data_IF_327677656764
#
_entry.id   IF_327677656764
#
_cell.length_a   1.000
_cell.length_b   1.000
_cell.length_c   1.000
_cell.angle_alpha   90.00
_cell.angle_beta   90.00
_cell.angle_gamma   90.00
#
_symmetry.space_group_name_H-M   'P 1'
#
loop_
_entity.id
_entity.type
_entity.pdbx_description
1 polymer ?
#
# COMPACT_ATOMS: atom_id res chain seq x y z
N UNK A 1 0.95 -18.44 -0.59
CA UNK A 1 0.94 -17.95 -1.60
C UNK A 1 -0.01 -17.05 -2.14
N UNK A 2 0.81 -16.09 -2.49
CA UNK A 2 0.04 -14.92 -3.15
C UNK A 2 -0.50 -15.23 -4.43
N UNK A 3 -2.21 -14.79 -4.71
CA UNK A 3 -2.36 -15.36 -5.98
C UNK A 3 -2.74 -13.97 -6.49
N UNK A 4 -2.56 -14.50 -8.03
CA UNK A 4 -2.51 -12.86 -8.85
C UNK A 4 -4.76 -12.95 -9.29
N UNK A 5 -4.93 -11.93 -9.07
CA UNK A 5 -6.49 -11.20 -8.79
C UNK A 5 -6.69 -10.67 -10.21
N UNK A 6 -7.66 -10.61 -10.99
CA UNK A 6 -7.75 -9.62 -12.07
C UNK A 6 -9.14 -8.59 -11.61
N UNK A 7 -9.27 -8.41 -10.55
CA UNK A 7 -10.18 -8.06 -9.95
C UNK A 7 -10.19 -7.61 -8.22
N UNK A 8 -11.20 -7.23 -7.39
CA UNK A 8 -11.35 -7.46 -6.44
C UNK A 8 -12.15 -8.38 -6.13
N UNK A 9 -11.73 -9.08 -5.24
CA UNK A 9 -12.98 -10.42 -4.77
C UNK A 9 -13.62 -10.09 -2.79
N UNK A 10 -14.68 -10.16 -3.12
CA UNK A 10 -14.96 -9.92 -1.42
C UNK A 10 -14.41 -10.71 -0.59
N UNK A 11 -14.04 -12.16 -0.84
CA UNK A 11 -13.41 -12.76 0.19
C UNK A 11 -12.60 -12.57 0.89
N UNK A 12 -11.48 -12.07 -0.38
CA UNK A 12 -10.00 -11.55 0.08
C UNK A 12 -10.21 -10.08 0.96
N UNK A 13 -10.99 -9.43 0.52
CA UNK A 13 -11.28 -8.25 1.60
C UNK A 13 -12.07 -8.83 2.59
N UNK A 14 -12.91 -9.78 3.33
CA UNK A 14 -13.56 -10.59 4.17
C UNK A 14 -12.08 -10.20 5.28
N UNK A 15 -11.08 -11.30 4.34
CA UNK A 15 -10.22 -12.10 5.29
C UNK A 15 -9.24 -10.94 5.58
N UNK A 16 -9.05 -10.17 4.43
CA UNK A 16 -8.25 -8.67 5.28
C UNK A 16 -8.86 -8.02 6.37
N UNK A 17 -10.70 -8.05 6.27
CA UNK A 17 -11.15 -7.32 7.52
C UNK A 17 -11.69 -7.84 8.59
N UNK A 18 -11.40 -9.26 8.49
CA UNK A 18 -11.24 -10.19 9.85
C UNK A 18 -9.74 -10.24 10.63
N UNK A 19 -8.73 -10.09 9.83
CA UNK A 19 -7.52 -9.82 10.25
C UNK A 19 -7.40 -8.64 11.07
N UNK A 20 -7.53 -7.30 10.70
CA UNK A 20 -8.03 -6.05 11.33
C UNK A 20 -8.88 -5.46 12.33
N UNK A 21 -10.14 -6.40 12.54
CA UNK A 21 -11.17 -6.24 13.13
C UNK A 21 -10.99 -6.71 14.68
N UNK A 22 -9.77 -7.28 15.10
CA UNK A 22 -9.40 -7.81 16.22
C UNK A 22 -7.93 -6.75 16.91
N UNK A 23 -7.82 -5.51 16.05
CA UNK A 23 -7.35 -4.57 16.69
C UNK A 23 -7.99 -3.52 17.04
N UNK A 24 -6.85 -3.01 18.09
CA UNK A 24 -7.81 -1.11 18.39
C UNK A 24 -7.52 -0.21 17.66
N UNK A 25 -6.42 -0.14 17.00
CA UNK A 25 -5.56 1.09 16.35
C UNK A 25 -4.77 0.26 15.19
N UNK A 26 -5.43 0.61 13.94
CA UNK A 26 -4.98 0.25 12.96
C UNK A 26 -4.37 1.77 12.31
N UNK A 27 -3.45 2.15 11.40
CA UNK A 27 -3.22 2.94 10.25
C UNK A 27 -2.74 2.34 8.88
N UNK A 28 -3.40 3.53 8.16
CA UNK A 28 -4.10 3.14 6.45
C UNK A 28 -2.38 4.36 5.77
N UNK A 29 -2.12 4.10 5.30
CA UNK A 29 -1.05 4.58 4.20
C UNK A 29 -1.02 4.94 3.11
N UNK A 30 -2.08 5.53 2.55
CA UNK A 30 -1.98 5.80 1.14
C UNK A 30 -0.82 6.35 0.50
N UNK A 31 -0.81 6.00 -0.55
CA UNK A 31 0.66 6.61 -1.53
C UNK A 31 0.58 6.94 -3.15
N UNK A 32 -0.62 7.40 -3.03
CA UNK A 32 -1.20 7.84 -4.27
C UNK A 32 -0.34 8.77 -5.03
N UNK A 33 0.13 9.18 -6.19
CA UNK A 33 0.99 10.50 -6.44
C UNK A 33 -0.30 11.30 -7.31
N UNK A 34 -1.48 10.80 -7.13
CA UNK A 34 -2.35 11.68 -7.58
C UNK A 34 -3.30 12.35 -6.24
N UNK A 35 -2.87 11.88 -5.62
CA UNK A 35 -4.02 12.21 -4.62
C UNK A 35 -3.76 13.97 -4.08
N UNK A 36 -2.89 14.98 -4.20
CA UNK A 36 -2.74 15.74 -3.97
C UNK A 36 -3.36 16.71 -5.28
N UNK A 37 -3.71 16.34 -6.17
CA UNK A 37 -4.04 16.64 -7.76
C UNK A 37 -5.83 16.30 -7.82
N UNK A 38 -6.57 16.13 -6.63
CA UNK A 38 -7.77 15.70 -6.95
C UNK A 38 -8.49 16.48 -7.76
N UNK A 39 -8.60 17.75 -7.25
CA UNK A 39 -8.91 18.86 -7.57
C UNK A 39 -9.36 19.47 -9.04
N UNK A 40 -7.63 18.99 -9.61
CA UNK A 40 -7.46 19.11 -11.41
C UNK A 40 -7.69 17.74 -11.96
N UNK A 41 -8.26 16.62 -11.08
CA UNK A 41 -8.51 15.68 -12.02
C UNK A 41 -9.71 15.15 -11.57
N UNK A 42 -10.71 15.76 -10.90
CA UNK A 42 -12.03 15.63 -10.62
C UNK A 42 -12.42 14.63 -9.92
N UNK A 43 -11.15 13.43 -9.32
CA UNK A 43 -11.50 12.53 -8.75
C UNK A 43 -10.45 11.99 -7.61
N UNK A 44 -10.84 11.40 -6.42
CA UNK A 44 -9.89 10.90 -5.52
C UNK A 44 -9.48 9.27 -6.00
N UNK A 45 -8.06 9.11 -6.27
CA UNK A 45 -7.47 7.32 -6.74
C UNK A 45 -7.86 6.73 -5.83
N UNK A 46 -8.61 5.84 -6.83
CA UNK A 46 -8.73 4.88 -6.31
C UNK A 46 -8.32 3.68 -5.12
N UNK A 47 -7.06 3.68 -4.82
CA UNK A 47 -6.29 3.24 -4.06
C UNK A 47 -6.54 3.87 -2.50
N UNK A 48 -6.91 5.09 -2.19
CA UNK A 48 -7.21 6.07 -1.73
C UNK A 48 -8.49 5.78 -1.43
N UNK A 49 -9.66 6.02 -2.67
CA UNK A 49 -10.63 5.46 -1.76
C UNK A 49 -11.35 4.28 -1.22
N UNK A 50 -10.77 3.23 -1.92
CA UNK A 50 -11.04 1.84 -0.96
C UNK A 50 -10.01 1.87 0.36
N UNK A 51 -9.06 2.41 0.69
CA UNK A 51 -8.56 2.43 2.01
C UNK A 51 -9.87 3.50 2.71
N UNK A 52 -10.24 4.93 2.59
CA UNK A 52 -11.08 5.45 3.24
C UNK A 52 -12.52 4.29 3.59
N UNK A 53 -12.84 3.72 2.05
CA UNK A 53 -13.97 3.08 2.58
C UNK A 53 -14.30 1.46 3.65
N UNK A 54 -12.54 0.94 3.55
CA UNK A 54 -12.29 0.02 4.50
C UNK A 54 -12.51 0.24 6.25
N UNK A 55 -11.71 1.66 6.18
CA UNK A 55 -11.33 2.26 7.63
C UNK A 55 -12.85 2.43 8.26
N UNK A 56 -13.98 3.12 6.99
CA UNK A 56 -15.02 3.37 7.66
C UNK A 56 -15.62 1.89 7.92
N UNK A 57 -15.37 0.76 7.67
CA UNK A 57 -16.41 -0.20 7.88
C UNK A 57 -15.63 -0.67 9.38
N UNK A 58 -14.38 -0.55 8.99
CA UNK A 58 -13.42 -1.31 10.59
C UNK A 58 -14.08 0.15 11.74
N UNK A 59 -14.25 1.62 11.82
CA UNK A 59 -14.80 2.18 12.64
C UNK A 59 -15.77 2.09 12.94
N UNK A 60 -16.94 1.18 12.13
CA UNK A 60 -17.91 0.95 12.84
C UNK A 60 -18.15 -0.45 13.36
N UNK A 61 -17.05 -0.86 13.34
CA UNK A 61 -16.37 -2.18 14.00
C UNK A 61 -15.85 -2.17 15.21
N UNK A 62 -15.40 -0.97 15.90
CA UNK A 62 -14.65 -0.59 16.76
C UNK A 62 -13.39 -0.25 16.30
N UNK A 63 -13.06 -0.60 15.95
CA UNK A 63 -11.13 -0.40 15.35
C UNK A 63 -11.24 0.70 15.10
N UNK A 64 -10.06 1.85 16.14
CA UNK A 64 -9.71 3.20 15.68
C UNK A 64 -8.86 2.81 14.15
N UNK A 65 -9.19 3.96 13.14
CA UNK A 65 -8.18 3.69 12.32
C UNK A 65 -8.14 5.08 11.76
N UNK A 66 -6.73 5.21 11.62
CA UNK A 66 -6.18 6.60 11.36
C UNK A 66 -5.35 6.16 9.88
N UNK A 67 -5.68 7.36 8.88
CA UNK A 67 -5.85 7.41 7.20
C UNK A 67 -4.61 8.28 6.79
N UNK A 68 -3.68 8.22 6.54
CA UNK A 68 -2.16 9.29 6.17
C UNK A 68 -2.35 9.24 4.87
N UNK A 69 -2.54 10.33 4.32
CA UNK A 69 -1.66 10.19 2.67
C UNK A 69 -0.48 10.77 2.52
N UNK A 70 0.28 9.41 2.28
CA UNK A 70 1.79 10.24 2.07
C UNK A 70 2.47 10.99 0.89
N UNK A 71 1.18 11.20 0.00
CA UNK A 71 1.73 12.21 -1.07
C UNK A 71 1.22 13.34 -0.76
N UNK A 72 0.83 13.47 0.40
CA UNK A 72 0.44 15.24 0.69
C UNK A 72 1.21 15.52 1.74
N UNK A 73 2.54 15.00 2.24
CA UNK A 73 3.57 14.88 3.11
C UNK A 73 4.78 15.70 2.52
N UNK A 74 5.21 16.30 3.39
CA UNK A 74 6.40 16.27 2.74
C UNK A 74 7.50 15.50 3.32
N UNK A 75 8.09 14.41 2.67
CA UNK A 75 8.75 13.44 2.98
C UNK A 75 9.87 13.94 1.73
N UNK A 76 10.93 13.94 2.38
CA UNK A 76 12.66 14.21 1.82
C UNK A 76 12.74 12.87 1.00
N UNK A 77 14.02 12.55 0.37
CA UNK A 77 14.39 11.32 -0.54
C UNK A 77 15.40 10.82 0.93
N UNK A 78 15.49 9.64 0.93
CA UNK A 78 16.30 8.79 1.28
C UNK A 78 17.81 9.18 1.06
N UNK A 79 18.86 9.49 2.13
CA UNK A 79 20.37 9.95 2.46
C UNK A 79 20.89 9.00 1.67
N UNK A 80 20.52 7.92 1.71
CA UNK A 80 21.96 6.82 1.57
C UNK A 80 23.21 6.67 2.82
N UNK A 81 22.46 6.80 3.75
CA UNK A 81 23.19 6.74 5.33
C UNK A 81 24.22 5.88 5.13
N UNK A 82 23.71 4.95 4.58
CA UNK A 82 24.75 3.00 4.64
C UNK A 82 26.30 3.01 4.35
N UNK A 83 26.30 4.48 3.19
CA UNK A 83 27.34 4.62 2.00
C UNK A 83 28.22 5.46 2.63
N UNK A 84 28.09 6.32 3.47
CA UNK A 84 28.82 7.07 3.70
C UNK A 84 28.99 8.21 4.80
N UNK A 85 27.67 8.80 5.34
CA UNK A 85 27.50 10.26 5.49
C UNK A 85 27.57 10.19 6.95
N UNK A 86 27.24 9.11 7.53
CA UNK A 86 26.91 8.82 8.99
C UNK A 86 27.23 7.70 9.41
N UNK A 87 28.40 7.21 9.60
CA UNK A 87 29.02 6.09 9.61
C UNK A 87 28.37 4.64 9.38
N UNK A 88 28.45 4.75 7.97
CA UNK A 88 27.45 3.35 7.33
C UNK A 88 26.40 2.74 8.04
N UNK A 89 25.78 3.39 8.88
CA UNK A 89 24.48 2.45 9.09
C UNK A 89 22.93 3.87 8.92
N UNK A 90 22.17 3.35 8.43
CA UNK A 90 20.66 3.84 8.94
C UNK A 90 20.00 3.82 9.69
N UNK A 91 20.29 5.09 9.86
CA UNK A 91 19.29 5.60 11.89
C UNK A 91 20.61 6.00 12.35
N UNK A 92 20.18 6.91 13.67
CA UNK A 92 21.11 7.01 14.57
C UNK A 92 21.24 6.54 15.68
N UNK A 93 22.45 5.83 16.39
CA UNK A 93 22.02 5.18 17.58
C UNK A 93 21.62 5.16 18.71
N UNK A 94 20.71 6.43 18.89
CA UNK A 94 19.93 6.95 20.03
C UNK A 94 18.96 8.26 19.42
N UNK A 95 18.16 8.37 19.19
CA UNK A 95 17.17 8.86 18.92
C UNK A 95 18.04 11.01 19.57
N UNK A 96 18.37 11.44 18.40
CA UNK A 96 18.67 12.83 18.81
C UNK A 96 17.69 13.88 18.36
N UNK A 97 16.41 12.80 17.69
CA UNK A 97 15.29 13.74 17.74
C UNK A 97 14.25 13.77 18.95
N UNK A 98 14.76 14.66 19.70
CA UNK A 98 13.98 15.02 21.00
C UNK A 98 12.51 15.71 20.91
N UNK A 99 11.73 15.52 20.24
CA UNK A 99 10.35 16.03 20.08
C UNK A 99 9.27 15.10 20.64
N UNK A 100 8.46 15.46 21.84
CA UNK A 100 7.53 14.93 22.52
C UNK A 100 6.13 15.10 21.53
N UNK A 101 6.22 15.66 20.49
CA UNK A 101 4.94 15.76 19.57
C UNK A 101 5.44 14.57 18.19
N UNK A 102 6.28 14.87 17.59
CA UNK A 102 7.06 14.10 16.42
C UNK A 102 7.85 12.98 16.77
N UNK A 103 8.43 12.65 17.89
CA UNK A 103 9.09 11.59 18.35
C UNK A 103 8.85 11.01 19.84
N UNK A 104 7.17 10.72 20.32
CA UNK A 104 7.41 11.03 22.10
C UNK A 104 7.90 9.40 22.05
N UNK A 105 8.09 8.16 21.43
CA UNK A 105 8.58 7.49 21.90
C UNK A 105 10.64 6.93 21.95
N UNK A 106 10.75 8.04 21.28
CA UNK A 106 12.02 7.89 20.96
C UNK A 106 12.50 6.97 19.95
N UNK A 107 11.88 6.50 19.24
CA UNK A 107 12.08 5.65 17.87
C UNK A 107 12.40 6.31 16.77
N UNK A 108 11.96 7.06 16.17
CA UNK A 108 12.78 7.58 14.70
C UNK A 108 13.36 8.41 15.60
N UNK A 109 14.72 7.53 14.17
CA UNK A 109 15.69 7.61 14.00
C UNK A 109 16.46 8.08 12.66
N UNK A 110 15.41 7.97 11.54
CA UNK A 110 15.97 8.73 10.17
C UNK A 110 17.01 9.39 10.75
N UNK A 111 18.46 9.26 9.76
CA UNK A 111 18.71 10.66 9.58
C UNK A 111 18.42 12.12 8.97
N UNK A 112 17.30 11.74 7.54
CA UNK A 112 16.61 12.74 6.88
C UNK A 112 15.58 13.56 7.86
N UNK A 113 15.01 12.88 8.79
CA UNK A 113 14.02 13.45 9.71
C UNK A 113 14.64 14.30 10.71
N UNK A 114 16.60 13.65 11.62
CA UNK A 114 16.97 14.77 12.06
C UNK A 114 17.45 15.75 10.96
N UNK A 115 17.50 15.88 9.75
CA UNK A 115 18.85 16.85 9.43
C UNK A 115 17.60 18.04 8.55
N UNK A 116 16.42 17.24 8.32
CA UNK A 116 15.59 17.91 8.22
C UNK A 116 14.01 18.43 8.42
N UNK A 117 14.46 19.92 8.95
CA UNK A 117 13.18 19.83 9.70
C UNK A 117 11.92 19.91 9.48
N UNK A 118 11.83 20.39 8.39
CA UNK A 118 9.91 20.50 7.64
C UNK A 118 10.00 18.60 7.21
N UNK A 119 10.76 17.71 7.17
CA UNK A 119 10.61 16.52 7.19
C UNK A 119 9.13 16.05 7.93
N UNK A 120 8.07 15.47 7.36
CA UNK A 120 6.70 15.03 7.44
C UNK A 120 6.97 13.31 8.10
N UNK A 121 7.81 13.10 7.54
CA UNK A 121 7.65 10.99 7.82
C UNK A 121 7.72 10.87 9.08
N UNK A 122 7.74 11.78 10.30
CA UNK A 122 7.46 11.20 11.44
C UNK A 122 5.96 11.21 12.30
N UNK A 123 5.00 11.66 11.19
CA UNK A 123 3.52 11.72 10.78
C UNK A 123 3.49 9.51 10.68
N UNK A 124 3.86 9.16 9.90
CA UNK A 124 3.73 8.19 9.42
C UNK A 124 4.28 7.16 10.81
N UNK A 125 5.62 7.21 11.11
CA UNK A 125 6.45 6.65 12.02
C UNK A 125 5.71 6.40 13.58
N UNK A 126 5.08 7.83 13.76
CA UNK A 126 4.88 7.68 14.86
C UNK A 126 3.12 7.19 15.12
N UNK A 127 2.09 7.15 13.91
CA UNK A 127 0.97 6.28 14.03
C UNK A 127 1.42 4.59 13.68
N UNK A 128 2.41 4.06 12.96
CA UNK A 128 2.81 2.96 13.39
C UNK A 128 3.06 2.46 14.46
N UNK A 129 3.65 3.04 15.42
CA UNK A 129 4.04 2.87 16.76
C UNK A 129 3.22 3.01 17.59
N UNK A 130 1.82 3.87 17.49
CA UNK A 130 0.97 4.08 18.12
C UNK A 130 -0.08 2.99 17.99
N UNK A 131 -0.09 2.32 16.79
CA UNK A 131 -0.81 0.84 15.78
C UNK A 131 -0.40 -0.48 16.20
N UNK A 132 -1.43 -1.38 16.06
CA UNK A 132 -1.61 -3.03 15.86
C UNK A 132 -1.06 -3.22 14.41
N UNK A 133 -1.28 -2.28 13.43
CA UNK A 133 -0.94 -2.68 12.55
C UNK A 133 -1.08 -1.33 11.20
N UNK A 134 -0.21 -1.62 10.39
CA UNK A 134 0.03 -0.78 9.29
C UNK A 134 -0.65 -1.15 8.06
N UNK A 135 -1.34 -0.64 7.63
CA UNK A 135 -1.39 -1.05 5.85
C UNK A 135 -0.93 0.01 4.73
N UNK A 136 -0.38 -0.24 3.97
CA UNK A 136 0.14 0.79 2.59
C UNK A 136 -0.48 0.50 1.54
N UNK A 137 -1.76 1.51 1.07
CA UNK A 137 -2.60 1.59 -0.35
C UNK A 137 -1.88 2.24 -1.60
N UNK A 138 -0.98 1.41 -2.34
CA UNK A 138 -0.30 1.42 -4.13
C UNK A 138 -1.05 1.48 -5.05
N UNK A 139 -0.23 2.14 -6.07
CA UNK A 139 -0.74 1.51 -7.09
C UNK A 139 0.54 0.95 -8.21
N UNK A 140 0.58 0.04 -8.93
CA UNK A 140 1.00 -0.79 -9.71
C UNK A 140 1.80 0.39 -10.79
N UNK A 141 3.16 0.29 -11.10
CA UNK A 141 3.69 1.36 -11.72
C UNK A 141 4.84 0.62 -12.36
N UNK A 142 5.27 -0.03 -13.52
CA UNK A 142 6.29 -0.57 -14.31
C UNK A 142 7.00 -1.31 -13.35
N UNK A 143 6.48 -2.84 -13.21
CA UNK A 143 6.89 -3.59 -12.24
C UNK A 143 7.32 -3.32 -10.71
N UNK A 144 6.73 -2.38 -10.33
CA UNK A 144 6.79 -2.13 -8.90
C UNK A 144 5.81 -0.90 -7.81
N UNK A 145 5.12 -1.02 -7.25
CA UNK A 145 4.27 -0.14 -6.09
C UNK A 145 5.49 1.45 -6.88
N UNK A 146 4.27 2.63 -6.44
CA UNK A 146 4.58 3.49 -7.13
C UNK A 146 5.69 4.40 -6.11
N UNK A 147 6.42 5.40 -6.87
CA UNK A 147 7.33 5.89 -6.20
C UNK A 147 7.30 6.78 -4.81
N UNK A 148 5.79 7.27 -4.47
CA UNK A 148 5.65 7.82 -3.15
C UNK A 148 5.46 6.48 -2.47
N UNK A 149 5.63 5.07 -2.40
CA UNK A 149 5.54 3.68 -1.54
C UNK A 149 6.79 3.89 -1.76
N UNK A 150 7.61 3.67 -2.92
CA UNK A 150 9.15 3.59 -2.33
C UNK A 150 9.88 4.43 -1.69
N UNK A 151 9.77 5.75 -1.68
CA UNK A 151 10.35 7.29 -0.93
C UNK A 151 10.05 6.64 0.57
N UNK A 152 8.53 6.00 0.91
CA UNK A 152 7.98 5.99 2.26
C UNK A 152 9.17 4.30 2.86
N UNK A 153 8.89 3.50 2.15
CA UNK A 153 10.02 2.31 2.33
C UNK A 153 10.94 2.52 2.61
N UNK A 154 12.07 3.23 1.77
CA UNK A 154 13.29 4.16 1.58
C UNK A 154 13.65 4.68 2.99
N UNK A 155 12.53 5.77 3.30
CA UNK A 155 12.84 6.18 4.98
C UNK A 155 12.18 5.57 6.08
N UNK A 156 11.77 4.22 5.95
CA UNK A 156 11.72 3.42 6.82
C UNK A 156 12.67 2.22 7.20
N UNK A 157 13.55 2.43 6.25
CA UNK A 157 14.62 1.30 6.69
C UNK A 157 15.55 1.12 7.85
N UNK A 158 15.61 2.39 8.37
CA UNK A 158 16.54 2.18 9.98
C UNK A 158 15.68 1.72 10.90
N UNK A 159 14.16 1.24 10.84
CA UNK A 159 13.77 -0.11 11.51
C UNK A 159 14.58 -1.35 11.75
N UNK A 160 14.58 -1.59 10.36
CA UNK A 160 15.77 -2.76 10.37
C UNK A 160 16.86 -2.59 10.89
N UNK A 161 17.43 -1.76 10.73
CA UNK A 161 19.03 -1.12 11.14
C UNK A 161 19.21 -1.84 12.67
N UNK A 162 18.16 -1.06 13.41
CA UNK A 162 17.89 -1.22 14.64
C UNK A 162 18.19 -2.32 15.57
N UNK A 163 17.72 -3.71 14.55
CA UNK A 163 17.96 -4.89 15.47
C UNK A 163 18.97 -5.56 14.20
N UNK A 164 19.16 -5.70 13.23
CA UNK A 164 20.06 -6.75 12.16
C UNK A 164 21.44 -6.05 13.00
N UNK A 165 21.49 -4.67 12.55
CA UNK A 165 22.65 -4.02 12.49
C UNK A 165 23.32 -3.37 13.47
N UNK A 166 22.34 -2.98 14.34
CA UNK A 166 22.83 -2.15 15.97
C UNK A 166 22.70 -2.78 17.17
N UNK A 167 22.12 -4.33 16.76
CA UNK A 167 21.50 -5.48 18.00
C UNK A 167 20.89 -4.95 19.02
N UNK A 168 19.76 -3.89 18.71
CA UNK A 168 18.58 -3.71 19.40
C UNK A 168 17.54 -4.68 19.36
N UNK A 169 16.10 -4.39 20.18
CA UNK A 169 15.72 -5.40 19.53
C UNK A 169 14.67 -5.07 18.98
N UNK A 170 13.50 -5.83 18.11
CA UNK A 170 12.81 -5.08 17.20
C UNK A 170 11.68 -4.57 17.75
N UNK A 171 11.91 -3.63 17.40
CA UNK A 171 10.74 -2.44 17.94
C UNK A 171 9.22 -2.66 17.16
N UNK A 172 9.25 -3.54 15.76
CA UNK A 172 8.03 -3.45 15.34
C UNK A 172 7.58 -4.99 15.46
N UNK A 173 8.15 -5.80 15.76
CA UNK A 173 7.69 -7.68 16.19
C UNK A 173 6.61 -8.03 16.37
N UNK A 174 5.27 -7.00 16.82
CA UNK A 174 4.40 -7.03 17.50
C UNK A 174 3.27 -6.24 16.08
N UNK A 175 3.89 -5.52 15.71
CA UNK A 175 2.93 -4.86 14.47
C UNK A 175 2.71 -5.48 13.51
N UNK A 176 1.76 -5.30 13.18
CA UNK A 176 1.52 -6.30 11.69
C UNK A 176 1.35 -5.06 10.62
N UNK A 177 1.91 -6.04 9.42
CA UNK A 177 2.00 -5.15 7.88
C UNK A 177 1.61 -5.26 7.18
N UNK A 178 0.44 -4.65 5.98
CA UNK A 178 0.10 -4.93 4.74
C UNK A 178 0.48 -4.02 3.41
N UNK A 179 -0.16 -4.58 2.53
CA UNK A 179 -0.01 -3.77 1.41
C UNK A 179 -1.29 -4.13 0.72
N UNK A 180 -1.81 -3.25 -0.01
CA UNK A 180 -3.12 -3.22 -1.17
C UNK A 180 -2.51 -2.90 -2.34
N UNK A 181 -2.20 -3.21 -3.57
CA UNK A 181 -1.87 -2.35 -4.83
C UNK A 181 -2.99 -2.69 -5.83
N UNK A 182 -3.04 -1.81 -6.22
CA UNK A 182 -4.09 -1.49 -7.53
C UNK A 182 -3.26 -1.34 -8.69
N UNK A 183 -3.46 -1.98 -9.55
CA UNK A 183 -2.94 -1.37 -10.84
C UNK A 183 -3.30 -1.74 -12.10
N UNK A 184 -2.88 -1.06 -13.57
CA UNK A 184 -3.26 -1.78 -14.89
C UNK A 184 -1.91 -2.65 -15.21
N UNK A 185 -0.98 -2.34 -14.64
CA UNK A 185 0.35 -2.53 -15.49
C UNK A 185 0.74 -4.33 -14.58
N UNK A 186 1.38 -5.13 -15.29
CA UNK A 186 2.20 -6.16 -14.58
C UNK A 186 2.83 -6.39 -13.65
N UNK A 187 3.35 -7.50 -13.55
CA UNK A 187 3.90 -7.64 -12.04
C UNK A 187 3.47 -7.57 -10.56
N UNK A 188 1.99 -7.36 -9.96
CA UNK A 188 1.62 -7.16 -9.39
C UNK A 188 2.30 -7.99 -8.02
N UNK A 189 1.92 -9.47 -8.50
CA UNK A 189 2.35 -10.60 -7.57
C UNK A 189 3.58 -10.36 -7.04
N UNK A 190 4.53 -9.96 -8.01
CA UNK A 190 6.18 -9.72 -7.99
C UNK A 190 6.55 -9.05 -7.01
N UNK A 191 5.70 -7.49 -7.45
CA UNK A 191 5.72 -6.41 -6.34
C UNK A 191 5.40 -6.60 -5.07
N UNK A 192 4.48 -7.68 -4.91
CA UNK A 192 3.65 -7.98 -3.28
C UNK A 192 4.66 -8.68 -2.57
N UNK A 193 4.82 -9.44 -3.34
CA UNK A 193 6.19 -10.65 -2.52
C UNK A 193 7.50 -10.10 -2.27
N UNK A 194 8.12 -9.02 -3.05
CA UNK A 194 9.26 -8.44 -2.56
C UNK A 194 9.07 -7.34 -1.52
N UNK A 195 7.90 -6.59 -1.77
CA UNK A 195 7.46 -5.80 -0.30
C UNK A 195 6.61 -6.51 0.85
N UNK A 196 6.53 -7.47 1.05
CA UNK A 196 6.24 -8.89 1.78
C UNK A 196 7.54 -8.87 2.45
N UNK A 197 8.18 -9.32 1.56
CA UNK A 197 9.91 -9.57 2.24
C UNK A 197 10.50 -8.27 2.66
N UNK A 198 10.18 -7.54 2.36
CA UNK A 198 10.65 -6.27 2.62
C UNK A 198 10.42 -5.97 3.81
N UNK A 199 8.68 -6.13 4.08
CA UNK A 199 8.38 -5.52 5.93
C UNK A 199 8.67 -6.70 6.58
N UNK A 200 8.70 -7.68 6.14
CA UNK A 200 9.28 -8.89 7.08
C UNK A 200 11.06 -8.67 7.27
N UNK A 201 11.68 -8.23 6.47
CA UNK A 201 13.00 -7.72 6.59
C UNK A 201 12.75 -6.35 7.75
N UNK A 202 12.33 -5.58 7.44
CA UNK A 202 11.75 -4.59 8.79
C UNK A 202 11.38 -4.81 10.38
N UNK A 203 10.70 -6.42 9.96
CA UNK A 203 10.43 -6.70 11.43
C UNK A 203 9.29 -6.96 11.95
N UNK A 204 8.38 -6.42 11.11
CA UNK A 204 7.07 -6.96 11.31
C UNK A 204 6.51 -8.55 11.01
N UNK A 205 5.09 -8.63 11.60
CA UNK A 205 4.16 -9.30 11.06
C UNK A 205 3.73 -9.24 9.73
N UNK A 206 3.51 -10.72 8.92
CA UNK A 206 3.34 -10.18 7.64
C UNK A 206 2.25 -10.99 7.46
N UNK A 207 0.62 -11.21 7.57
CA UNK A 207 -0.30 -12.12 7.53
C UNK A 207 -0.52 -12.06 6.25
N UNK A 208 -0.51 -13.18 5.33
CA UNK A 208 -1.02 -13.51 3.76
C UNK A 208 -1.90 -12.70 3.29
N UNK A 209 -3.12 -12.48 4.43
CA UNK A 209 -4.65 -11.79 4.10
C UNK A 209 -4.28 -10.37 3.81
N UNK A 210 -3.31 -9.71 4.41
CA UNK A 210 -3.11 -8.43 4.35
C UNK A 210 -2.23 -7.88 3.27
N UNK A 211 -2.34 -8.85 2.05
CA UNK A 211 -1.92 -9.02 1.03
C UNK A 211 -2.20 -9.22 -0.10
N UNK A 212 -2.97 -7.64 -0.55
CA UNK A 212 -3.68 -7.93 -1.96
C UNK A 212 -3.09 -7.24 -2.92
N UNK A 213 -3.40 -7.96 -4.28
CA UNK A 213 -2.89 -7.31 -5.72
C UNK A 213 -4.18 -7.32 -6.42
N UNK A 214 -4.56 -6.73 -7.55
CA UNK A 214 -5.22 -6.59 -7.96
C UNK A 214 -4.74 -6.20 -10.00
N UNK A 215 -5.00 -6.73 -10.71
CA UNK A 215 -4.47 -6.73 -11.62
C UNK A 215 -5.17 -6.67 -13.51
N UNK A 216 -5.54 -5.25 -13.87
CA UNK A 216 -6.12 -5.09 -14.87
C UNK A 216 -5.93 -5.57 -16.41
N UNK A 217 -4.73 -6.16 -16.52
CA UNK A 217 -3.93 -6.99 -17.52
C UNK A 217 -3.99 -8.38 -17.26
N UNK A 218 -4.75 -9.52 -17.88
CA UNK A 218 -4.51 -10.67 -17.50
C UNK A 218 -2.81 -11.16 -17.65
N UNK A 219 -2.77 -10.91 -18.48
CA UNK A 219 -0.96 -11.66 -18.65
C UNK A 219 -0.01 -10.36 -17.99
N UNK A 220 0.70 -11.48 -17.73
CA UNK A 220 2.23 -10.50 -17.42
C UNK A 220 3.29 -10.44 -18.58
N UNK A 221 2.76 -11.26 -20.03
CA UNK A 221 3.45 -11.45 -20.90
C UNK A 221 2.70 -10.50 -22.30
N UNK A 222 1.32 -10.17 -21.71
CA UNK A 222 0.64 -9.70 -22.79
C UNK A 222 1.38 -8.11 -22.69
N UNK A 223 2.29 -8.04 -23.42
CA UNK A 223 3.18 -6.23 -23.14
C UNK A 223 2.72 -6.27 -25.02
N UNK A 224 1.42 -6.67 -25.51
CA UNK A 224 1.80 -6.60 -26.43
C UNK A 224 0.63 -4.72 -27.15
N UNK A 225 1.34 -4.21 -28.38
CA UNK A 225 1.05 -2.98 -28.26
C UNK A 225 -0.99 -2.80 -28.05
N UNK A 226 -1.14 -3.71 -28.61
CA UNK A 226 -3.08 -4.00 -28.97
C UNK A 226 -3.33 -4.23 -27.26
N UNK A 227 -2.47 -4.88 -26.38
CA UNK A 227 -3.02 -4.67 -24.96
C UNK A 227 -3.26 -3.52 -24.50
N UNK A 228 -1.93 -2.69 -24.39
CA UNK A 228 -1.82 -1.07 -24.39
C UNK A 228 -2.73 -0.47 -24.77
N UNK A 229 -3.37 -0.29 -25.99
CA UNK A 229 -4.29 0.49 -27.16
C UNK A 229 -5.56 0.36 -26.34
N UNK A 230 -5.76 -1.29 -25.78
CA UNK A 230 -7.58 -1.16 -25.68
C UNK A 230 -7.70 -2.07 -24.02
N UNK A 231 -6.31 -1.47 -23.03
CA UNK A 231 -6.28 -1.04 -21.69
C UNK A 231 -7.03 0.01 -21.58
N UNK A 232 -8.21 0.18 -20.40
CA UNK A 232 -8.92 1.16 -20.45
C UNK A 232 -8.32 2.41 -19.91
N UNK A 233 -7.70 3.42 -20.56
CA UNK A 233 -6.90 4.57 -19.89
C UNK A 233 -7.12 4.96 -18.63
N UNK A 234 -8.03 5.01 -17.45
CA UNK A 234 -8.26 5.30 -16.93
C UNK A 234 -8.92 4.05 -15.75
N UNK A 235 -9.02 4.55 -14.64
CA UNK A 235 -9.47 3.07 -13.70
C UNK A 235 -10.95 3.78 -13.99
N UNK A 236 -11.30 4.90 -13.84
CA UNK A 236 -12.70 5.24 -14.21
C UNK A 236 -13.70 4.39 -15.90
N UNK A 237 -12.60 4.50 -16.63
CA UNK A 237 -13.13 3.63 -18.07
C UNK A 237 -13.64 1.92 -17.44
N UNK A 238 -12.13 1.34 -16.26
CA UNK A 238 -12.30 -0.25 -15.87
C UNK A 238 -13.59 -0.19 -14.98
N UNK A 239 -13.90 1.28 -14.29
CA UNK A 239 -14.85 0.93 -12.99
C UNK A 239 -16.55 1.28 -13.59
N UNK A 240 -16.50 2.81 -14.68
CA UNK A 240 -17.52 2.58 -15.45
C UNK A 240 -18.40 1.99 -16.25
N UNK A 241 -17.32 1.16 -16.95
CA UNK A 241 -17.92 0.30 -18.13
C UNK A 241 -18.72 -1.07 -17.31
N UNK A 242 -19.27 -0.92 -15.85
CA UNK A 242 -19.80 -1.63 -15.01
C UNK A 242 -19.29 -2.63 -14.85
N UNK A 243 -17.75 -2.52 -14.07
CA UNK A 243 -17.22 -3.96 -14.37
C UNK A 243 -15.55 -3.90 -13.88
N UNK A 244 -15.68 -4.38 -12.43
CA UNK A 244 -14.78 -5.10 -12.66
C UNK A 244 -14.35 -6.23 -13.56
N UNK A 245 -15.08 -5.95 -14.85
CA UNK A 245 -14.99 -6.97 -15.87
C UNK A 245 -13.81 -6.62 -16.42
N UNK A 246 -12.72 -7.84 -16.17
CA UNK A 246 -11.83 -7.36 -17.63
C UNK A 246 -12.74 -7.85 -18.82
N UNK A 247 -12.83 -7.14 -19.43
CA UNK A 247 -13.57 -6.43 -20.87
C UNK A 247 -11.86 -6.86 -21.59
N UNK A 248 -11.86 -8.12 -22.13
CA UNK A 248 -10.83 -8.79 -23.44
C UNK A 248 -10.88 -7.50 -24.18
N UNK A 249 -9.11 -6.59 -24.08
CA UNK A 249 -8.95 -6.01 -25.49
C UNK A 249 -9.24 -6.29 -27.15
N UNK A 250 -10.11 -5.53 -27.53
CA UNK A 250 -10.42 -6.01 -29.10
C UNK A 250 -9.28 -6.38 -29.10
N UNK A 251 -9.41 -7.42 -30.21
CA UNK A 251 -7.75 -8.36 -31.10
C UNK A 251 -7.23 -9.55 -29.92
N UNK A 252 -7.60 -10.10 -28.54
CA UNK A 252 -7.02 -10.89 -27.81
C UNK A 252 -7.64 -12.03 -27.98
N UNK A 253 -7.10 -12.85 -28.55
CA UNK A 253 -8.51 -14.16 -28.88
C UNK A 253 -8.52 -15.03 -27.15
N UNK A 254 -9.54 -15.08 -26.48
CA UNK A 254 -9.90 -15.63 -25.38
C UNK A 254 -10.41 -16.95 -25.89
N UNK A 255 -9.90 -17.85 -24.99
CA UNK A 255 -10.67 -19.29 -25.03
C UNK A 255 -11.76 -19.11 -24.71
N UNK A 256 -12.81 -19.51 -25.48
CA UNK A 256 -14.19 -19.39 -25.21
C UNK A 256 -15.24 -18.41 -24.28
N UNK A 257 -16.56 -18.08 -25.23
CA UNK A 257 -17.09 -17.33 -24.68
C UNK A 257 -17.82 -17.73 -22.96
N UNK A 258 -17.50 -19.11 -23.08
CA UNK A 258 -18.12 -20.00 -21.58
C UNK A 258 -17.67 -18.87 -19.97
N UNK A 259 -16.21 -18.85 -19.99
CA UNK A 259 -15.75 -18.46 -18.98
C UNK A 259 -16.21 -16.94 -19.17
N UNK A 260 -17.26 -16.45 -19.73
CA UNK A 260 -17.40 -15.11 -19.51
C UNK A 260 -19.06 -14.90 -18.89
N UNK A 261 -19.76 -15.83 -18.99
CA UNK A 261 -20.87 -15.74 -18.82
C UNK A 261 -21.24 -16.03 -17.30
N UNK A 262 -20.61 -16.62 -16.12
CA UNK A 262 -20.76 -16.88 -14.77
C UNK A 262 -19.90 -15.81 -13.90
N UNK A 263 -19.23 -14.50 -14.45
CA UNK A 263 -18.97 -14.01 -13.43
C UNK A 263 -19.80 -13.23 -13.34
N UNK A 264 -20.23 -12.50 -11.90
CA UNK A 264 -21.15 -11.70 -12.03
C UNK A 264 -20.05 -10.71 -11.50
N UNK A 265 -20.65 -9.44 -12.54
CA UNK A 265 -19.63 -8.04 -12.43
C UNK A 265 -20.34 -7.38 -11.62
N UNK A 266 -19.64 -6.37 -10.48
CA UNK A 266 -19.87 -5.34 -10.18
C UNK A 266 -19.39 -4.37 -10.42
N UNK A 267 -20.45 -3.37 -10.64
CA UNK A 267 -19.40 -2.06 -10.78
C UNK A 267 -18.39 -1.54 -9.60
N UNK A 268 -17.95 -0.75 -9.82
CA UNK A 268 -17.16 0.20 -8.47
C UNK A 268 -18.04 0.18 -7.32
N UNK A 269 -19.12 1.10 -7.40
CA UNK A 269 -20.01 1.05 -6.60
C UNK A 269 -20.84 0.01 -5.82
N UNK A 270 -21.35 -1.17 -6.83
CA UNK A 270 -21.81 -2.21 -6.24
C UNK A 270 -20.76 -3.03 -4.95
N UNK A 271 -19.57 -2.74 -5.59
CA UNK A 271 -18.25 -3.31 -4.90
C UNK A 271 -18.19 -3.16 -3.52
N UNK A 272 -18.07 -1.33 -3.56
CA UNK A 272 -18.32 -0.47 -2.19
C UNK A 272 -19.62 -1.02 -1.54
N UNK A 273 -20.66 -1.34 -2.71
CA UNK A 273 -21.91 -1.60 -1.38
C UNK A 273 -21.97 -2.88 -0.95
N UNK A 274 -21.04 -4.05 -1.71
CA UNK A 274 -20.87 -5.37 -0.65
C UNK A 274 -19.77 -5.36 0.11
N UNK A 275 -18.78 -4.29 0.47
CA UNK A 275 -18.40 -4.09 1.24
C UNK A 275 -19.05 -3.15 2.54
N UNK A 276 -19.84 -2.86 2.27
CA UNK A 276 -20.87 -2.57 3.41
C UNK A 276 -21.84 -3.32 4.11
N UNK A 277 -21.78 -4.42 3.37
CA UNK A 277 -22.41 -6.06 4.05
C UNK A 277 -21.41 -6.69 5.00
N UNK A 278 -20.28 -6.67 4.88
CA UNK A 278 -19.43 -7.23 5.55
C UNK A 278 -18.87 -6.24 6.99
#
# INVERSE_FOLDING_TARGET
MIEIKYGPEIEDLRRFMEVLSVHKKVVFVTTSSRSPYVEKFGESPKSSQLARHIAQRLKEKGVDVEVIDAAKLNIHNCLGCVSEIHGNHCGVKESKLKDEEKNPNGLLRCWASHDFKDDELWKISKSIYESQAVIFFGSQRWGSVNAVYQKVIERLDWIENMHTTLGEDNSVKDIQAGLVVIGQNWRVLDSLETQKKTLEYFGFQTPDPLFIGWQYTRDVDDESKESYKNAPNTFEQAWNMKLFRWEKPKGTELSSEKDVKESQFLTFNDFLGKIKSL
#
